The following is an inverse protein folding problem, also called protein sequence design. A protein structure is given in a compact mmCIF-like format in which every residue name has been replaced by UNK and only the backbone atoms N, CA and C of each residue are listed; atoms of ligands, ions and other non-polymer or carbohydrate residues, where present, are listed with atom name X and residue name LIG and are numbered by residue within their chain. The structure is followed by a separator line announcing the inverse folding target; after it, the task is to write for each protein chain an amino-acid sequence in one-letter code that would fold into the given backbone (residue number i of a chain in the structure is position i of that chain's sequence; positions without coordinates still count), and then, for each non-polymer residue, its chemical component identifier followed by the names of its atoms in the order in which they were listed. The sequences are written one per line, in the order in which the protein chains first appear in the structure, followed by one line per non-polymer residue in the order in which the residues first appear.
data_IF_131949962950
#
_entry.id   IF_131949962950
#
_cell.length_a   1.000
_cell.length_b   1.000
_cell.length_c   1.000
_cell.angle_alpha   90.00
_cell.angle_beta   90.00
_cell.angle_gamma   90.00
#
_symmetry.space_group_name_H-M   'P 1'
#
loop_
_entity.id
_entity.type
_entity.pdbx_description
1 polymer ?
#
# COMPACT_ATOMS: atom_id res chain seq x y z
N UNK A 1 24.03 -37.68 -63.15
CA UNK A 1 23.69 -36.88 -64.84
C UNK A 1 22.89 -36.20 -63.67
N UNK A 2 23.34 -34.64 -63.59
CA UNK A 2 21.88 -33.34 -63.67
C UNK A 2 21.38 -33.33 -61.64
N UNK A 3 21.83 -31.96 -61.27
CA UNK A 3 22.29 -31.16 -61.73
C UNK A 3 21.56 -29.84 -60.37
N UNK A 4 23.10 -29.07 -59.89
CA UNK A 4 23.10 -28.04 -59.52
C UNK A 4 22.20 -27.56 -58.32
N UNK A 5 22.82 -26.85 -56.72
CA UNK A 5 23.09 -25.53 -56.56
C UNK A 5 22.05 -24.76 -56.45
N UNK A 6 21.59 -24.40 -54.93
CA UNK A 6 21.66 -23.22 -54.98
C UNK A 6 21.88 -22.79 -53.15
N UNK A 7 22.44 -21.52 -53.15
CA UNK A 7 23.25 -20.79 -51.73
C UNK A 7 22.28 -20.12 -51.18
N UNK A 8 22.19 -19.90 -50.13
CA UNK A 8 21.90 -18.77 -49.53
C UNK A 8 21.92 -19.06 -47.83
N UNK A 9 23.18 -18.05 -47.29
CA UNK A 9 23.05 -16.86 -46.47
C UNK A 9 22.53 -16.67 -45.14
N UNK A 10 23.49 -17.21 -44.20
CA UNK A 10 23.78 -16.31 -42.83
C UNK A 10 22.52 -15.71 -41.88
N UNK A 11 22.52 -15.97 -40.97
CA UNK A 11 22.05 -15.12 -39.87
C UNK A 11 21.23 -15.45 -38.48
N UNK A 12 22.38 -15.34 -37.70
CA UNK A 12 22.43 -15.72 -36.19
C UNK A 12 21.86 -13.86 -35.97
N UNK A 13 20.20 -14.31 -34.99
CA UNK A 13 19.79 -13.57 -34.20
C UNK A 13 19.36 -14.26 -32.92
N UNK A 14 19.68 -13.20 -31.71
CA UNK A 14 19.15 -13.46 -30.31
C UNK A 14 17.95 -13.29 -29.97
N UNK A 15 17.40 -14.27 -28.96
CA UNK A 15 16.66 -13.72 -27.87
C UNK A 15 16.44 -14.10 -26.77
N UNK A 16 17.22 -13.57 -26.05
CA UNK A 16 17.40 -13.46 -24.46
C UNK A 16 15.90 -12.64 -24.24
N UNK A 17 14.91 -13.56 -23.62
CA UNK A 17 13.61 -13.26 -22.60
C UNK A 17 14.21 -12.43 -21.58
N UNK A 18 14.73 -11.16 -21.36
CA UNK A 18 14.86 -10.70 -19.58
C UNK A 18 13.35 -10.44 -19.54
N UNK A 19 13.25 -11.62 -18.68
CA UNK A 19 12.36 -11.81 -17.28
C UNK A 19 12.39 -10.28 -16.50
N UNK A 20 12.14 -9.20 -17.43
CA UNK A 20 12.07 -8.02 -16.06
C UNK A 20 11.12 -8.38 -15.02
N UNK A 21 11.91 -8.46 -13.49
CA UNK A 21 10.67 -8.08 -12.79
C UNK A 21 9.71 -7.03 -12.46
N UNK A 22 8.10 -7.46 -12.09
CA UNK A 22 7.38 -6.40 -12.63
C UNK A 22 7.78 -4.99 -11.94
N UNK A 23 8.39 -3.86 -12.82
CA UNK A 23 8.58 -2.95 -11.63
C UNK A 23 6.93 -2.09 -11.39
N UNK A 24 6.82 -2.33 -10.03
CA UNK A 24 5.46 -1.47 -9.45
C UNK A 24 5.15 -0.03 -10.13
N UNK A 25 4.52 -0.16 -11.43
CA UNK A 25 4.20 1.23 -12.71
C UNK A 25 3.64 2.38 -12.26
N UNK A 26 4.52 2.98 -11.14
CA UNK A 26 4.85 4.28 -10.51
C UNK A 26 4.04 5.08 -11.53
N UNK A 27 3.93 4.96 -12.66
CA UNK A 27 3.45 5.70 -14.07
C UNK A 27 2.01 5.92 -13.79
N UNK A 28 1.38 4.75 -12.99
CA UNK A 28 0.23 4.35 -12.73
C UNK A 28 -0.48 5.01 -11.63
N UNK A 29 0.38 5.46 -11.04
CA UNK A 29 -0.52 6.21 -9.50
C UNK A 29 -0.22 7.76 -9.96
N UNK A 30 -0.67 8.78 -8.79
CA UNK A 30 -1.00 10.04 -9.33
C UNK A 30 0.05 10.16 -8.88
N UNK A 31 0.51 11.76 -8.88
CA UNK A 31 2.16 11.83 -8.84
C UNK A 31 2.76 12.47 -7.55
N UNK A 32 1.71 12.67 -6.95
CA UNK A 32 1.84 13.10 -5.50
C UNK A 32 2.16 12.15 -4.25
N UNK A 33 1.81 10.82 -4.67
CA UNK A 33 1.79 9.26 -4.12
C UNK A 33 3.05 8.58 -4.62
N UNK A 34 3.60 9.06 -5.62
CA UNK A 34 4.93 8.34 -6.40
C UNK A 34 5.83 8.67 -5.41
N UNK A 35 6.99 7.21 -5.23
CA UNK A 35 8.10 7.19 -4.52
C UNK A 35 9.25 8.41 -5.53
N UNK A 36 10.02 9.09 -4.53
CA UNK A 36 11.09 9.51 -5.16
C UNK A 36 12.08 8.46 -6.00
N UNK A 37 12.96 9.00 -7.25
CA UNK A 37 13.57 8.30 -7.73
C UNK A 37 14.87 8.08 -6.50
N UNK A 38 15.55 6.96 -7.08
CA UNK A 38 16.94 6.50 -6.04
C UNK A 38 16.38 5.42 -5.04
N UNK A 39 15.15 5.14 -5.15
CA UNK A 39 14.40 3.94 -4.55
C UNK A 39 14.04 2.78 -5.25
N UNK A 40 14.19 1.68 -4.29
CA UNK A 40 13.87 0.38 -4.58
C UNK A 40 12.72 -0.48 -4.01
N UNK A 41 11.80 -1.10 -4.20
CA UNK A 41 10.69 -2.33 -3.58
C UNK A 41 12.07 -2.95 -2.74
N UNK A 42 11.49 -2.93 -1.90
CA UNK A 42 12.28 -4.11 -0.73
C UNK A 42 11.17 -5.26 -0.40
N UNK A 43 9.79 -4.35 -0.28
CA UNK A 43 8.69 -6.10 0.13
C UNK A 43 7.36 -5.36 -0.60
N UNK A 44 6.54 -6.26 -0.61
CA UNK A 44 5.11 -5.90 -1.31
C UNK A 44 4.60 -6.90 -0.39
N UNK A 45 3.28 -6.35 0.02
CA UNK A 45 2.35 -6.91 0.61
C UNK A 45 0.76 -6.86 0.77
N UNK A 46 -0.11 -7.69 0.43
CA UNK A 46 -1.55 -6.97 0.71
C UNK A 46 -2.27 -6.88 1.85
N UNK A 47 -2.49 -6.26 2.80
CA UNK A 47 -3.18 -5.58 4.09
C UNK A 47 -4.40 -5.87 3.76
N UNK A 48 -4.93 -6.76 4.65
CA UNK A 48 -6.45 -7.55 4.92
C UNK A 48 -6.65 -6.84 6.19
N UNK A 49 -7.90 -6.58 6.36
CA UNK A 49 -8.53 -6.29 8.00
C UNK A 49 -9.11 -5.14 8.09
N UNK A 50 -9.42 -4.37 8.90
CA UNK A 50 -10.77 -3.80 9.17
C UNK A 50 -10.21 -2.22 10.01
N UNK A 51 -10.86 -1.08 9.57
CA UNK A 51 -11.33 0.34 9.67
C UNK A 51 -12.02 0.69 10.91
N UNK A 52 -11.64 1.16 12.08
CA UNK A 52 -12.57 1.43 13.22
C UNK A 52 -13.11 3.44 12.90
N UNK A 53 -14.22 3.47 12.64
CA UNK A 53 -14.59 5.01 12.94
C UNK A 53 -15.56 4.71 14.27
N UNK A 54 -15.74 6.38 14.15
CA UNK A 54 -16.26 6.72 16.00
C UNK A 54 -17.00 7.75 15.52
N UNK A 55 -18.58 8.41 15.47
CA UNK A 55 -19.16 8.60 15.59
C UNK A 55 -18.84 9.99 16.42
N UNK A 56 -18.32 11.03 16.60
CA UNK A 56 -18.15 12.54 16.83
C UNK A 56 -18.44 13.79 16.19
N UNK A 57 -17.97 14.75 17.06
CA UNK A 57 -18.35 15.95 17.03
C UNK A 57 -16.79 16.71 15.98
N UNK A 58 -17.11 17.14 14.61
CA UNK A 58 -16.13 17.74 13.90
C UNK A 58 -14.87 18.59 14.67
N UNK A 59 -13.67 18.19 14.53
CA UNK A 59 -12.73 19.34 15.34
C UNK A 59 -12.76 20.50 15.22
N UNK A 60 -13.43 21.10 14.17
CA UNK A 60 -13.66 22.71 13.44
C UNK A 60 -14.95 22.74 13.78
N UNK A 61 -16.20 22.27 13.81
CA UNK A 61 -17.25 22.49 13.51
C UNK A 61 -18.07 21.58 14.81
N UNK A 62 -18.33 21.81 15.97
CA UNK A 62 -18.50 21.04 17.21
C UNK A 62 -19.60 20.96 17.28
N UNK A 63 -20.89 21.57 16.25
CA UNK A 63 -22.24 21.28 16.19
C UNK A 63 -22.58 20.41 15.09
N UNK A 64 -21.79 19.72 14.01
CA UNK A 64 -21.66 18.79 13.38
C UNK A 64 -21.00 17.96 13.61
N UNK A 65 -21.71 16.79 13.01
CA UNK A 65 -21.25 15.33 13.36
C UNK A 65 -20.69 14.55 12.52
N UNK A 66 -19.64 13.65 12.68
CA UNK A 66 -19.11 12.82 11.50
C UNK A 66 -18.52 11.43 11.76
N UNK A 67 -18.14 10.66 10.94
CA UNK A 67 -17.62 9.15 11.39
C UNK A 67 -16.37 9.70 11.02
N UNK A 68 -15.55 9.47 12.42
CA UNK A 68 -14.11 9.80 12.22
C UNK A 68 -13.28 8.46 12.33
N UNK A 69 -12.11 8.82 12.10
CA UNK A 69 -11.26 7.71 11.27
C UNK A 69 -10.59 7.24 12.95
N UNK A 70 -10.63 6.05 13.41
CA UNK A 70 -9.97 6.06 14.66
C UNK A 70 -8.62 5.18 13.87
N UNK A 71 -8.79 4.11 13.63
CA UNK A 71 -7.66 3.37 13.55
C UNK A 71 -8.00 2.19 12.45
N UNK A 72 -6.73 1.68 11.68
CA UNK A 72 -6.71 0.55 11.54
C UNK A 72 -6.44 -0.67 11.92
N UNK A 73 -6.53 -2.28 11.77
CA UNK A 73 -5.95 -3.58 12.20
C UNK A 73 -6.36 -4.27 11.03
N UNK A 74 -4.74 -4.94 10.56
CA UNK A 74 -4.86 -5.53 9.37
C UNK A 74 -3.83 -6.37 9.45
N UNK A 75 -3.27 -7.19 8.86
CA UNK A 75 -2.74 -8.35 8.35
C UNK A 75 -2.16 -7.90 7.23
N UNK A 76 -0.70 -8.29 6.88
CA UNK A 76 -0.11 -7.94 5.56
C UNK A 76 0.43 -9.68 5.55
N UNK A 77 -0.54 -9.76 4.22
CA UNK A 77 0.67 -11.42 3.80
C UNK A 77 1.10 -10.93 2.77
N UNK A 78 1.72 -11.35 2.21
CA UNK A 78 2.82 -11.72 1.09
C UNK A 78 2.00 -12.50 -0.09
N UNK A 79 2.66 -12.17 -1.29
CA UNK A 79 1.80 -12.72 -2.85
C UNK A 79 1.32 -14.19 -2.78
N UNK A 80 2.01 -14.75 -1.84
CA UNK A 80 1.42 -16.38 -1.59
C UNK A 80 0.40 -15.99 -0.68
N UNK A 81 0.08 -15.45 -0.16
CA UNK A 81 -0.78 -15.31 0.98
C UNK A 81 -0.70 -15.81 2.30
N UNK A 82 0.76 -15.79 2.78
CA UNK A 82 1.23 -16.16 4.30
C UNK A 82 1.54 -14.68 4.33
N UNK A 83 0.86 -14.77 5.68
CA UNK A 83 1.04 -13.29 6.76
C UNK A 83 2.86 -13.29 7.30
N UNK A 84 2.94 -12.46 6.56
CA UNK A 84 4.28 -11.67 6.88
C UNK A 84 4.82 -10.39 7.95
N UNK A 85 3.34 -9.81 8.21
CA UNK A 85 3.39 -8.58 9.32
C UNK A 85 1.77 -8.14 9.37
N UNK A 86 1.77 -7.26 10.34
CA UNK A 86 0.31 -6.83 10.76
C UNK A 86 0.68 -4.76 10.16
N UNK A 87 -0.30 -4.35 10.35
CA UNK A 87 -0.42 -2.78 10.18
C UNK A 87 -1.71 -2.51 11.09
N UNK A 88 -1.01 -1.74 11.96
CA UNK A 88 -2.26 -1.06 13.25
C UNK A 88 -1.90 0.82 13.27
N UNK A 89 -2.59 1.06 14.53
CA UNK A 89 -2.27 2.46 14.93
C UNK A 89 -3.92 3.26 15.89
N UNK A 90 -3.72 4.22 16.16
CA UNK A 90 -2.26 4.79 15.69
C UNK A 90 -1.45 4.92 16.81
N UNK A 91 0.16 5.34 16.77
CA UNK A 91 0.55 5.79 15.39
C UNK A 91 0.16 5.02 14.49
N UNK A 92 -0.43 4.98 13.40
CA UNK A 92 0.14 4.05 12.14
C UNK A 92 1.60 3.25 12.05
N UNK A 93 1.47 2.15 12.31
CA UNK A 93 2.90 0.85 12.34
C UNK A 93 2.38 -0.10 11.54
N UNK A 94 3.66 -0.70 11.19
CA UNK A 94 3.72 -1.30 10.50
C UNK A 94 4.60 -2.62 10.81
N UNK A 95 4.76 -3.68 11.14
CA UNK A 95 5.33 -4.66 11.80
C UNK A 95 5.36 -5.89 11.05
N UNK A 96 6.67 -6.66 10.99
CA UNK A 96 6.71 -7.31 10.24
C UNK A 96 6.85 -8.95 11.38
N UNK A 97 6.89 -10.20 11.17
CA UNK A 97 7.13 -11.52 11.81
C UNK A 97 8.30 -11.61 12.91
N UNK A 98 8.86 -10.86 12.34
CA UNK A 98 10.59 -10.57 13.24
C UNK A 98 10.27 -10.09 14.02
N UNK A 99 9.15 -8.90 14.21
CA UNK A 99 9.18 -8.00 15.65
C UNK A 99 10.01 -6.47 15.36
N UNK A 100 10.51 -6.65 13.58
CA UNK A 100 10.85 -5.34 13.41
C UNK A 100 9.51 -4.31 12.82
N UNK A 101 9.62 -3.50 12.74
CA UNK A 101 8.53 -2.33 12.98
C UNK A 101 8.82 -1.00 12.57
N UNK A 102 8.23 -0.21 11.69
CA UNK A 102 8.46 1.40 11.49
C UNK A 102 7.18 2.34 11.64
N UNK A 103 6.80 3.39 12.10
CA UNK A 103 6.08 4.40 12.12
C UNK A 103 5.95 4.99 10.94
N UNK A 104 5.51 5.95 10.83
CA UNK A 104 5.61 7.01 9.20
C UNK A 104 4.96 8.34 8.96
N UNK A 105 5.16 8.98 8.72
CA UNK A 105 4.77 10.45 8.26
C UNK A 105 3.74 10.48 6.89
N UNK A 106 2.85 10.57 7.00
CA UNK A 106 1.99 10.96 6.08
C UNK A 106 2.21 11.85 4.82
N UNK A 107 3.17 11.71 3.82
CA UNK A 107 3.22 13.02 2.78
C UNK A 107 2.63 13.51 2.07
N UNK A 108 1.54 12.38 1.38
CA UNK A 108 0.71 12.70 0.49
C UNK A 108 -0.54 11.98 0.45
N UNK A 109 -1.60 12.01 -0.01
CA UNK A 109 -3.09 11.30 -0.12
C UNK A 109 -3.58 11.70 -1.65
N UNK A 110 -3.84 10.94 -2.38
CA UNK A 110 -4.52 11.03 -3.59
C UNK A 110 -6.16 10.15 -3.16
N UNK A 111 -7.13 10.50 -4.40
CA UNK A 111 -8.37 9.73 -4.42
C UNK A 111 -7.73 8.31 -4.98
N UNK A 112 -8.72 7.72 -5.01
CA UNK A 112 -8.36 6.33 -5.50
C UNK A 112 -9.76 6.17 -6.31
N UNK A 113 -10.45 4.50 -6.18
CA UNK A 113 -11.84 4.48 -6.94
C UNK A 113 -12.65 4.86 -5.99
N UNK A 114 -13.59 5.55 -6.31
CA UNK A 114 -15.55 5.45 -5.54
C UNK A 114 -15.57 4.16 -4.47
N UNK A 115 -15.83 4.59 -3.11
CA UNK A 115 -16.25 3.76 -2.36
C UNK A 115 -14.84 3.41 -1.54
N UNK A 116 -13.55 3.71 -1.79
CA UNK A 116 -11.90 3.29 -0.96
C UNK A 116 -11.68 4.18 -0.67
N UNK A 117 -10.74 3.91 0.20
CA UNK A 117 -9.85 4.83 0.96
C UNK A 117 -8.40 5.60 0.17
N UNK A 118 -8.29 6.73 0.30
CA UNK A 118 -7.25 7.69 -0.57
C UNK A 118 -5.77 6.73 -0.71
N UNK A 119 -5.23 6.28 -1.46
CA UNK A 119 -4.19 6.47 -1.33
C UNK A 119 -3.08 7.42 -0.92
N UNK A 120 -2.33 6.42 -0.75
CA UNK A 120 -1.13 7.09 0.61
C UNK A 120 0.22 7.03 0.04
N UNK A 121 1.46 8.16 0.33
CA UNK A 121 2.26 8.02 0.99
C UNK A 121 2.88 8.17 1.79
N UNK A 122 3.64 7.13 2.35
CA UNK A 122 4.09 7.85 3.76
C UNK A 122 5.77 7.71 3.73
N UNK A 123 6.56 8.13 4.77
CA UNK A 123 7.87 8.40 5.12
C UNK A 123 7.99 7.70 6.07
N UNK A 124 8.81 6.54 6.17
CA UNK A 124 8.76 5.90 7.24
C UNK A 124 9.52 6.55 8.15
N UNK A 125 9.95 6.36 9.53
CA UNK A 125 11.00 6.90 10.56
C UNK A 125 11.89 5.66 10.89
N UNK A 126 12.77 5.95 11.43
CA UNK A 126 14.08 4.63 11.27
C UNK A 126 13.29 3.58 12.44
N UNK A 127 13.37 1.95 11.57
CA UNK A 127 13.13 1.44 12.01
C UNK A 127 13.16 0.62 13.45
N UNK A 128 12.72 0.27 14.62
CA UNK A 128 12.67 -0.38 15.42
C UNK A 128 13.17 -1.93 15.57
N UNK A 129 14.18 -2.47 15.74
CA UNK A 129 14.53 -3.68 15.56
C UNK A 129 15.60 -3.71 14.38
N UNK A 130 15.67 -5.09 14.25
CA UNK A 130 16.37 -5.66 13.23
C UNK A 130 15.63 -6.51 12.46
N UNK A 131 15.56 -6.09 10.82
CA UNK A 131 14.51 -7.34 10.19
C UNK A 131 14.49 -6.74 8.61
N UNK A 132 12.84 -7.19 8.70
CA UNK A 132 12.60 -6.74 7.10
C UNK A 132 11.86 -5.21 6.91
N UNK A 133 12.04 -4.82 8.53
CA UNK A 133 11.49 -3.26 8.25
C UNK A 133 12.48 -2.30 8.19
N UNK A 134 13.88 -2.98 8.25
CA UNK A 134 15.07 -1.89 8.36
C UNK A 134 15.30 -1.55 7.11
N UNK A 135 15.49 -0.14 7.36
CA UNK A 135 16.03 0.39 5.72
C UNK A 135 14.75 0.75 4.87
N UNK A 136 13.84 0.24 5.23
CA UNK A 136 12.30 1.24 4.45
C UNK A 136 12.28 2.78 5.26
N UNK A 137 11.91 3.13 3.95
CA UNK A 137 12.51 5.12 3.76
C UNK A 137 11.13 5.48 3.39
N UNK A 138 10.10 4.41 2.36
CA UNK A 138 9.01 4.70 1.76
C UNK A 138 7.44 3.80 2.25
N UNK A 139 6.71 4.34 2.46
CA UNK A 139 5.48 3.08 2.29
C UNK A 139 4.56 3.63 1.33
N UNK A 140 3.90 3.12 0.08
CA UNK A 140 2.75 3.44 -0.49
C UNK A 140 1.87 2.45 0.08
N UNK A 141 0.14 3.01 -0.26
CA UNK A 141 -0.73 2.01 -0.05
C UNK A 141 -1.47 2.25 -1.26
N UNK A 142 -1.77 0.63 -2.02
CA UNK A 142 -2.43 1.78 -3.43
C UNK A 142 -3.39 0.00 -3.48
N UNK A 143 -4.02 -0.37 -4.86
CA UNK A 143 -4.84 -1.42 -4.80
C UNK A 143 -6.36 -1.65 -3.82
N UNK A 144 -6.73 -0.68 -3.40
CA UNK A 144 -7.70 -0.66 -2.29
C UNK A 144 -9.04 -1.19 -2.27
N UNK A 145 -9.42 -1.80 -1.57
CA UNK A 145 -10.82 -2.15 -1.56
C UNK A 145 -11.91 -1.93 -0.22
N UNK A 146 -12.73 -0.91 -0.19
CA UNK A 146 -13.20 -0.48 1.02
C UNK A 146 -12.75 0.49 2.27
N UNK A 147 -12.84 0.10 2.93
CA UNK A 147 -12.37 0.80 4.31
C UNK A 147 -12.72 2.65 4.27
N UNK A 148 -13.82 3.09 3.82
CA UNK A 148 -14.14 4.28 4.04
C UNK A 148 -15.46 4.20 5.10
N UNK A 149 -15.55 5.75 5.82
CA UNK A 149 -16.85 5.84 6.46
C UNK A 149 -18.07 5.28 6.00
N UNK A 150 -18.53 4.66 6.86
CA UNK A 150 -19.98 3.64 6.57
C UNK A 150 -21.11 4.84 6.14
N UNK A 151 -22.10 4.26 5.16
CA UNK A 151 -23.12 5.39 4.96
C UNK A 151 -24.41 5.88 6.22
N UNK A 152 -24.04 4.93 6.72
CA UNK A 152 -24.99 4.97 8.15
C UNK A 152 -24.91 6.02 8.69
N UNK A 153 -26.21 7.16 9.32
CA UNK A 153 -26.12 8.34 9.63
C UNK A 153 -25.46 8.68 11.07
N UNK A 154 -24.91 9.59 11.27
CA UNK A 154 -23.63 10.16 12.33
C UNK A 154 -24.82 11.16 13.03
N UNK A 155 -25.15 10.75 14.17
CA UNK A 155 -25.80 12.06 14.71
C UNK A 155 -25.77 12.74 16.19
N UNK A 156 -26.06 13.22 16.58
CA UNK A 156 -25.62 13.57 17.96
C UNK A 156 -26.50 12.70 19.29
N UNK A 157 -27.57 11.84 18.46
CA UNK A 157 -27.90 10.49 19.30
C UNK A 157 -27.38 9.57 19.57
N UNK A 158 -26.05 9.70 18.63
CA UNK A 158 -25.72 8.20 18.75
C UNK A 158 -23.98 8.25 18.43
N UNK A 159 -23.53 9.96 18.89
CA UNK A 159 -22.38 10.22 19.53
C UNK A 159 -21.74 9.14 20.36
N UNK A 160 -20.18 8.58 20.00
CA UNK A 160 -19.70 7.66 20.78
C UNK A 160 -19.37 6.59 20.01
N UNK A 161 -20.76 5.99 19.44
CA UNK A 161 -21.13 4.71 18.32
C UNK A 161 -19.77 4.45 17.62
N UNK A 162 -19.61 3.10 17.35
CA UNK A 162 -18.07 2.70 17.00
C UNK A 162 -18.81 1.75 15.61
N UNK A 163 -18.19 2.05 14.03
CA UNK A 163 -18.02 1.05 13.22
C UNK A 163 -17.28 0.85 12.79
N UNK A 164 -17.22 -0.61 12.24
CA UNK A 164 -16.54 -1.37 11.73
C UNK A 164 -16.79 -1.68 10.24
N UNK A 165 -15.56 -1.19 9.63
CA UNK A 165 -15.39 -1.34 7.99
C UNK A 165 -14.23 -2.83 7.40
N UNK A 166 -14.94 -3.49 6.87
CA UNK A 166 -14.01 -4.03 5.83
C UNK A 166 -12.83 -3.19 5.38
N UNK A 167 -11.72 -3.87 5.18
CA UNK A 167 -10.73 -3.19 3.85
C UNK A 167 -9.78 -4.01 3.32
N UNK A 168 -9.13 -3.68 2.46
CA UNK A 168 -7.73 -4.36 1.97
C UNK A 168 -7.31 -2.89 1.26
N UNK A 169 -5.95 -3.38 1.22
CA UNK A 169 -4.59 -2.23 0.14
C UNK A 169 -3.70 -3.11 -0.28
N UNK A 170 -3.24 -2.49 -0.86
CA UNK A 170 -1.54 -2.81 -0.94
C UNK A 170 -0.59 -1.99 -0.50
N UNK A 171 0.58 -2.58 0.33
CA UNK A 171 1.53 -1.72 0.49
C UNK A 171 2.80 -1.99 0.12
N UNK A 172 3.44 -1.05 -0.24
CA UNK A 172 4.74 -1.38 -0.63
C UNK A 172 5.75 -0.72 -0.06
N UNK A 173 6.75 -1.40 0.26
CA UNK A 173 7.62 -0.67 1.27
C UNK A 173 8.86 -0.74 0.42
N UNK A 174 9.82 0.86 0.34
CA UNK A 174 10.54 1.24 -0.42
C UNK A 174 12.12 1.45 0.46
N UNK A 175 12.86 1.15 0.17
CA UNK A 175 14.69 1.29 0.79
C UNK A 175 15.27 2.21 -0.38
N UNK A 176 16.24 2.78 0.29
CA UNK A 176 17.38 3.29 -0.73
C UNK A 176 17.86 2.22 -1.73
N UNK A 177 18.47 2.61 -3.17
CA UNK A 177 18.78 1.72 -3.85
C UNK A 177 20.07 1.31 -3.69
#
# INVERSE_FOLDING_TARGET
MNAKRLLCLTGAAMAFTCLAPSAFAQSNLPETVRVPDGFKVSMETTGVGEITYECRAKANMPNEMEWAFVGPKAVLNDRSGKQVGTYYGPPATWEAKDGSKVTGTQLAVAPSSAGNLPYQLVKANPAEGKGAMTGVAYIQRTALKGGVAPAKACAESNKGAKEIVKYQGDYIFWSAK
#
